data_IF_901222165584
#
_entry.id   IF_901222165584
#
_cell.length_a   1.000
_cell.length_b   1.000
_cell.length_c   1.000
_cell.angle_alpha   90.00
_cell.angle_beta   90.00
_cell.angle_gamma   90.00
#
_symmetry.space_group_name_H-M   'P 1'
#
loop_
_entity.id
_entity.type
_entity.pdbx_description
1 polymer ?
#
# COMPACT_ATOMS: atom_id res chain seq x y z
N UNK A 1 -18.48 -12.47 1.86
CA UNK A 1 -17.43 -11.43 0.93
C UNK A 1 -16.29 -10.62 1.45
N UNK A 2 -14.90 -10.84 1.42
CA UNK A 2 -14.31 -9.98 2.02
C UNK A 2 -13.71 -8.55 1.06
N UNK A 3 -14.66 -7.53 1.93
CA UNK A 3 -14.17 -6.48 1.64
C UNK A 3 -12.85 -5.79 1.39
N UNK A 4 -11.81 -6.32 1.28
CA UNK A 4 -10.48 -6.46 1.57
C UNK A 4 -9.18 -5.73 1.02
N UNK A 5 -8.38 -4.13 0.92
CA UNK A 5 -8.06 -3.65 0.08
C UNK A 5 -6.37 -3.40 0.58
N UNK A 6 -5.96 -3.31 -0.47
CA UNK A 6 -4.20 -3.07 0.07
C UNK A 6 -3.68 -1.88 -0.62
N UNK A 7 -2.80 -1.17 0.42
CA UNK A 7 -2.24 0.01 -0.48
C UNK A 7 -0.56 -0.25 -0.03
N UNK A 8 0.17 0.06 -0.79
CA UNK A 8 1.78 0.34 -0.66
C UNK A 8 2.18 1.59 -1.49
N UNK A 9 2.80 2.34 -0.40
CA UNK A 9 3.44 3.44 -0.88
C UNK A 9 4.78 3.83 -0.07
N UNK A 10 5.51 4.76 -0.27
CA UNK A 10 6.64 5.18 -0.40
C UNK A 10 6.93 6.91 -0.50
N UNK A 11 7.48 7.45 0.84
CA UNK A 11 7.91 8.76 0.54
C UNK A 11 9.06 9.18 0.20
N UNK A 12 10.01 8.11 -0.68
CA UNK A 12 11.02 8.53 -1.78
C UNK A 12 9.98 8.31 -3.28
N UNK A 13 8.83 7.43 -3.32
CA UNK A 13 8.52 7.72 -4.56
C UNK A 13 8.07 9.08 -4.85
N UNK A 14 8.67 9.75 -6.24
CA UNK A 14 8.40 10.96 -6.49
C UNK A 14 7.05 10.77 -7.48
N UNK A 15 6.98 9.40 -8.26
CA UNK A 15 5.80 9.31 -9.20
C UNK A 15 4.58 9.60 -8.45
N UNK A 16 4.61 9.29 -7.49
CA UNK A 16 3.17 8.84 -6.82
C UNK A 16 2.85 9.32 -5.45
N UNK A 17 2.49 10.95 -5.37
CA UNK A 17 2.54 11.64 -4.21
C UNK A 17 1.92 10.41 -2.96
N UNK A 18 2.43 10.36 -2.20
CA UNK A 18 2.15 9.70 -0.99
C UNK A 18 0.66 10.23 -0.09
N UNK A 19 0.11 11.45 -0.37
CA UNK A 19 -1.03 12.21 -0.13
C UNK A 19 -2.28 11.39 -0.80
N UNK A 20 -2.11 10.86 -2.05
CA UNK A 20 -2.73 10.67 -3.02
C UNK A 20 -2.91 9.22 -2.33
N UNK A 21 -2.46 8.14 -2.05
CA UNK A 21 -2.25 7.23 -1.76
C UNK A 21 -3.02 6.90 -0.56
N UNK A 22 -2.63 7.96 0.75
CA UNK A 22 -3.69 8.30 1.84
C UNK A 22 -5.25 8.45 1.67
N UNK A 23 -5.17 9.66 0.80
CA UNK A 23 -6.52 9.92 0.52
C UNK A 23 -7.44 9.03 -0.17
N UNK A 24 -7.01 7.94 -0.65
CA UNK A 24 -7.36 7.08 -1.48
C UNK A 24 -8.01 5.70 -0.70
N UNK A 25 -6.42 5.68 0.57
CA UNK A 25 -7.09 4.34 1.66
C UNK A 25 -7.93 5.14 2.22
N UNK A 26 -8.12 6.13 2.71
CA UNK A 26 -9.23 6.83 3.61
C UNK A 26 -11.05 7.11 2.84
N UNK A 27 -10.40 6.77 1.55
CA UNK A 27 -11.94 7.33 1.23
C UNK A 27 -12.57 5.23 0.96
N UNK A 28 -11.53 4.49 0.80
CA UNK A 28 -11.92 2.97 1.19
C UNK A 28 -12.52 2.89 2.12
N UNK A 29 -12.01 3.33 3.56
CA UNK A 29 -12.40 2.76 4.92
C UNK A 29 -13.57 2.93 5.09
N UNK A 30 -13.58 4.50 4.30
CA UNK A 30 -14.91 5.46 4.79
C UNK A 30 -16.60 4.46 3.80
N UNK A 31 -16.16 3.97 2.34
CA UNK A 31 -17.15 2.89 1.94
C UNK A 31 -16.72 1.65 2.61
N UNK A 32 -16.56 1.59 3.69
CA UNK A 32 -16.63 0.22 4.58
C UNK A 32 -16.12 -0.89 4.28
N UNK A 33 -14.58 -0.61 4.02
CA UNK A 33 -13.71 -1.57 2.80
C UNK A 33 -12.58 -1.75 4.13
N UNK A 34 -12.13 -3.07 4.36
CA UNK A 34 -11.37 -3.08 5.19
C UNK A 34 -9.58 -2.45 4.53
N UNK A 35 -8.96 -1.88 5.37
CA UNK A 35 -8.33 -1.23 4.66
C UNK A 35 -6.90 -1.56 5.23
N UNK A 36 -5.78 -2.28 4.82
CA UNK A 36 -4.20 -2.32 4.88
C UNK A 36 -3.32 -1.27 4.13
N UNK A 37 -2.81 -0.68 4.66
CA UNK A 37 -2.01 0.89 4.01
C UNK A 37 -0.21 0.20 5.02
N UNK A 38 0.55 0.03 3.79
CA UNK A 38 1.88 -0.44 4.07
C UNK A 38 2.89 0.67 3.27
N UNK A 39 3.57 1.70 4.39
CA UNK A 39 4.11 2.53 3.92
C UNK A 39 6.03 2.57 4.13
N UNK A 40 6.81 2.93 3.29
CA UNK A 40 8.16 2.14 3.19
C UNK A 40 8.73 3.91 2.88
N UNK A 41 9.46 4.21 4.02
CA UNK A 41 10.14 5.47 3.82
C UNK A 41 11.61 6.35 2.02
N UNK A 42 11.71 4.93 1.76
CA UNK A 42 13.24 4.40 1.35
C UNK A 42 13.09 4.00 -0.28
N UNK A 43 12.14 3.83 -0.69
CA UNK A 43 11.62 3.45 -2.37
C UNK A 43 10.51 3.53 -3.29
N UNK A 44 11.80 3.65 -4.58
CA UNK A 44 11.26 4.08 -5.65
C UNK A 44 10.06 3.66 -6.05
N UNK A 45 9.14 4.23 -7.14
CA UNK A 45 8.12 3.55 -7.56
C UNK A 45 8.26 2.22 -8.39
N UNK A 46 7.83 1.06 -8.00
CA UNK A 46 7.91 -0.26 -8.14
C UNK A 46 9.03 -1.11 -7.68
N UNK A 47 9.44 -0.44 -6.76
CA UNK A 47 11.07 -1.09 -5.80
C UNK A 47 10.74 -1.35 -5.20
N UNK A 48 9.21 -1.57 -4.62
CA UNK A 48 8.88 -2.15 -2.99
C UNK A 48 9.72 -3.62 -3.32
N UNK A 49 8.66 -4.18 -3.92
CA UNK A 49 9.24 -5.61 -3.73
C UNK A 49 11.23 -6.40 -3.75
N UNK A 50 11.77 -5.20 -4.51
CA UNK A 50 13.11 -5.39 -4.28
C UNK A 50 14.16 -5.25 -3.37
N UNK A 51 13.35 -4.00 -2.32
CA UNK A 51 14.27 -3.80 -1.36
C UNK A 51 13.48 -4.43 0.23
N UNK A 52 11.93 -4.82 0.44
CA UNK A 52 10.97 -4.76 1.26
C UNK A 52 10.61 -6.42 0.44
N UNK A 53 10.89 -7.53 -0.45
CA UNK A 53 10.50 -8.41 -0.54
C UNK A 53 9.67 -9.08 0.43
N UNK A 54 10.20 -9.82 1.56
CA UNK A 54 8.98 -10.48 2.36
C UNK A 54 8.32 -9.87 3.01
N UNK A 55 8.59 -8.78 3.49
CA UNK A 55 7.09 -7.62 3.71
C UNK A 55 5.68 -7.70 2.69
N UNK A 56 6.21 -7.21 1.36
CA UNK A 56 5.83 -7.23 0.61
C UNK A 56 5.12 -8.27 -0.16
N UNK A 57 5.61 -9.50 -0.03
CA UNK A 57 5.22 -11.44 -0.09
C UNK A 57 4.37 -11.47 0.58
N UNK A 58 4.74 -11.22 2.38
CA UNK A 58 3.61 -11.36 2.84
C UNK A 58 1.97 -10.67 3.10
N UNK A 59 2.20 -9.18 3.01
CA UNK A 59 1.32 -8.49 2.43
C UNK A 59 0.33 -9.11 1.32
N UNK A 60 1.13 -9.30 0.19
CA UNK A 60 0.08 -9.62 -0.91
C UNK A 60 -0.37 -11.03 -0.64
N UNK A 61 0.23 -12.33 -0.33
CA UNK A 61 -0.36 -13.75 0.57
C UNK A 61 -1.16 -12.86 1.44
N UNK A 62 -1.48 -12.54 1.99
CA UNK A 62 -2.74 -12.39 3.10
C UNK A 62 -3.92 -11.52 2.82
N UNK A 63 -4.04 -11.29 1.71
CA UNK A 63 -5.28 -10.58 0.75
C UNK A 63 -5.67 -12.28 0.29
N UNK A 64 -5.12 -13.29 -0.10
CA UNK A 64 -5.92 -14.17 -0.47
C UNK A 64 -6.29 -14.86 0.26
#
# INVERSE_FOLDING_TARGET
>A
KTKRIFYFASKANQNTPLQDVISHSKEAEERGWDVDLHVWNDTAHCNHLGKHEEEYSGAVRSMW
#
